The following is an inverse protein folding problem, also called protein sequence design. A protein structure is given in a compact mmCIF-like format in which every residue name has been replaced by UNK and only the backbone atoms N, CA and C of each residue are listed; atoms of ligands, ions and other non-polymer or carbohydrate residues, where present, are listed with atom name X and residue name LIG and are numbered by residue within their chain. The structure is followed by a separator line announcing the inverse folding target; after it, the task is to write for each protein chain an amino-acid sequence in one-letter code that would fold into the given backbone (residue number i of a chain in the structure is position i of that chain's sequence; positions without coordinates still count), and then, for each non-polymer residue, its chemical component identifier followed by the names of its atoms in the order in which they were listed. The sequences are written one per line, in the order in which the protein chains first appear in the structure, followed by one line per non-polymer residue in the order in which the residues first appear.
data_IF_575348696791
#
_entry.id   IF_575348696791
#
_cell.length_a   1.000
_cell.length_b   1.000
_cell.length_c   1.000
_cell.angle_alpha   90.00
_cell.angle_beta   90.00
_cell.angle_gamma   90.00
#
_symmetry.space_group_name_H-M   'P 1'
#
loop_
_entity.id
_entity.type
_entity.pdbx_description
1 polymer ?
#
# COMPACT_ATOMS: atom_id res chain seq x y z
N UNK A 1 -11.82 15.47 -6.79
CA UNK A 1 -11.60 14.34 -5.86
C UNK A 1 -10.23 14.15 -5.32
N UNK A 2 -9.69 13.98 -4.68
CA UNK A 2 -8.47 13.87 -3.65
C UNK A 2 -8.31 12.90 -4.06
N UNK A 3 -6.74 12.42 -4.56
CA UNK A 3 -6.35 11.18 -5.12
C UNK A 3 -5.63 10.45 -3.46
N UNK A 4 -5.19 8.65 -3.68
CA UNK A 4 -4.71 8.54 -2.70
C UNK A 4 -3.68 8.84 -1.30
N UNK A 5 -2.84 9.97 -2.81
CA UNK A 5 -1.51 10.22 -1.27
C UNK A 5 -2.01 11.85 -0.64
N UNK A 6 -2.85 12.63 -1.76
CA UNK A 6 -3.36 13.81 -0.87
C UNK A 6 -4.41 13.34 0.28
N UNK A 7 -4.89 12.00 0.51
CA UNK A 7 -5.61 11.30 1.54
C UNK A 7 -5.00 11.17 2.39
N UNK A 8 -3.68 10.45 1.90
CA UNK A 8 -2.78 9.98 3.16
C UNK A 8 -2.68 10.91 3.86
N UNK A 9 -1.67 12.33 3.39
CA UNK A 9 -0.92 13.07 3.82
C UNK A 9 -1.67 13.93 4.74
N UNK A 10 -2.81 14.04 4.51
CA UNK A 10 -3.80 15.04 5.87
C UNK A 10 -4.43 14.04 6.59
N UNK A 11 -4.40 12.69 6.45
CA UNK A 11 -4.91 11.97 7.64
C UNK A 11 -3.58 11.61 8.63
N UNK A 12 -1.92 11.42 7.76
CA UNK A 12 -1.30 11.14 8.25
C UNK A 12 -0.72 12.17 9.39
N UNK A 13 -1.09 13.98 8.95
CA UNK A 13 -1.12 15.31 9.71
C UNK A 13 -1.90 15.02 10.96
N UNK A 14 -3.00 14.55 10.83
CA UNK A 14 -4.32 14.65 11.67
C UNK A 14 -3.79 13.57 13.17
N UNK A 15 -2.92 12.45 12.07
CA UNK A 15 -2.11 11.61 13.62
C UNK A 15 -0.83 12.01 14.39
N UNK A 16 -0.31 13.23 13.72
CA UNK A 16 0.66 13.26 14.35
C UNK A 16 0.64 14.76 14.97
N UNK A 17 -0.56 15.28 14.66
CA UNK A 17 -1.10 16.45 16.00
C UNK A 17 -1.82 15.67 16.97
N UNK A 18 -2.54 14.74 17.08
CA UNK A 18 -3.25 14.08 18.36
C UNK A 18 -2.06 13.23 18.37
N UNK A 19 -0.62 12.95 18.68
CA UNK A 19 0.17 12.61 19.49
C UNK A 19 0.39 10.84 18.84
N UNK A 20 -0.86 10.34 17.88
CA UNK A 20 -0.87 9.13 17.84
C UNK A 20 0.26 7.93 16.75
N UNK A 21 0.86 9.56 16.18
CA UNK A 21 2.07 8.78 15.18
C UNK A 21 3.33 9.77 15.54
N UNK A 22 4.54 8.94 14.94
CA UNK A 22 5.60 9.25 15.38
C UNK A 22 6.10 9.28 13.79
N UNK A 23 6.49 10.31 13.04
CA UNK A 23 7.11 9.94 11.60
C UNK A 23 8.52 9.26 11.71
N UNK A 24 9.15 9.41 12.82
CA UNK A 24 10.43 9.14 13.29
C UNK A 24 10.92 7.71 13.56
N UNK A 25 9.51 6.99 13.55
CA UNK A 25 9.30 5.70 13.63
C UNK A 25 9.11 5.03 12.49
N UNK A 26 8.57 5.14 11.32
CA UNK A 26 8.82 4.86 10.33
C UNK A 26 9.77 4.08 10.02
N UNK A 27 9.81 2.82 9.20
CA UNK A 27 10.92 1.85 8.77
C UNK A 27 10.43 1.26 7.54
N UNK A 28 11.46 1.13 6.42
CA UNK A 28 11.23 0.44 5.17
C UNK A 28 10.55 -0.90 5.72
N UNK A 29 9.62 -1.39 4.64
CA UNK A 29 8.19 -2.25 4.74
C UNK A 29 7.76 -2.85 3.53
N UNK A 30 8.73 -3.47 2.59
CA UNK A 30 8.00 -3.90 1.65
C UNK A 30 7.59 -5.36 1.71
N UNK A 31 6.10 -5.11 1.01
CA UNK A 31 5.55 -6.44 0.46
C UNK A 31 5.52 -7.33 -0.48
N UNK A 32 5.64 -8.34 0.25
CA UNK A 32 5.48 -9.27 -0.96
C UNK A 32 4.08 -10.59 -0.27
N UNK A 33 3.56 -11.04 -1.65
CA UNK A 33 2.61 -11.63 -1.20
C UNK A 33 2.68 -12.72 -2.61
N UNK A 34 1.74 -13.96 -2.99
CA UNK A 34 1.12 -15.11 -3.79
C UNK A 34 -0.15 -15.35 -4.11
N UNK A 35 -0.27 -15.11 -5.42
CA UNK A 35 -1.59 -15.88 -6.19
C UNK A 35 -1.72 -17.02 -6.55
N UNK A 36 -2.16 -18.34 -6.43
CA UNK A 36 -2.19 -19.08 -7.45
C UNK A 36 -4.18 -19.86 -7.36
N UNK A 37 -3.96 -19.95 -8.87
CA UNK A 37 -5.43 -21.38 -9.35
C UNK A 37 -4.73 -22.22 -8.47
N UNK A 38 -5.93 -23.13 -7.71
CA UNK A 38 -5.38 -23.96 -7.42
C UNK A 38 -6.11 -25.54 -8.28
N UNK A 39 -6.87 -24.62 -8.90
CA UNK A 39 -6.95 -25.61 -10.28
C UNK A 39 -5.82 -25.62 -11.76
N UNK A 40 -4.74 -25.13 -11.08
CA UNK A 40 -3.91 -24.88 -12.34
C UNK A 40 -4.08 -24.31 -13.45
N UNK A 41 -4.81 -23.88 -14.18
CA UNK A 41 -5.88 -23.08 -14.70
C UNK A 41 -5.48 -21.51 -14.85
N UNK A 42 -4.64 -21.66 -16.26
CA UNK A 42 -3.98 -20.24 -16.03
C UNK A 42 -5.21 -19.41 -16.70
N UNK A 43 -5.21 -17.78 -15.85
CA UNK A 43 -6.36 -17.06 -15.87
C UNK A 43 -6.23 -15.61 -15.76
N UNK A 44 -6.33 -14.89 -16.78
CA UNK A 44 -5.81 -13.22 -16.49
C UNK A 44 -5.97 -12.78 -15.25
N UNK A 45 -7.71 -12.93 -14.41
CA UNK A 45 -7.83 -12.55 -13.04
C UNK A 45 -6.58 -12.74 -12.16
N UNK A 46 -6.15 -13.74 -12.29
CA UNK A 46 -4.98 -14.06 -11.60
C UNK A 46 -4.10 -12.76 -11.40
N UNK A 47 -3.61 -12.45 -12.40
CA UNK A 47 -3.10 -11.34 -12.87
C UNK A 47 -3.41 -9.91 -12.35
N UNK A 48 -4.85 -9.71 -12.74
CA UNK A 48 -5.61 -8.49 -12.24
C UNK A 48 -5.70 -8.25 -10.45
N UNK A 49 -5.79 -9.41 -9.71
CA UNK A 49 -5.41 -9.93 -7.94
C UNK A 49 -4.08 -9.28 -7.70
N UNK A 50 -3.09 -9.56 -8.65
CA UNK A 50 -1.44 -9.47 -8.17
C UNK A 50 -1.25 -7.97 -8.69
N UNK A 51 -1.81 -7.11 -9.50
CA UNK A 51 -2.05 -5.81 -9.47
C UNK A 51 -2.96 -5.28 -8.46
N UNK A 52 -3.89 -5.54 -8.32
CA UNK A 52 -4.05 -4.62 -7.00
C UNK A 52 -3.76 -5.02 -5.76
N UNK A 53 -2.92 -6.23 -5.61
CA UNK A 53 -2.47 -6.27 -4.43
C UNK A 53 -1.63 -5.04 -4.54
N UNK A 54 -0.45 -5.16 -5.10
CA UNK A 54 0.70 -4.42 -5.67
C UNK A 54 0.10 -2.65 -5.58
N UNK A 55 -0.63 -2.30 -6.10
CA UNK A 55 -1.39 -0.86 -5.54
C UNK A 55 -1.81 -0.82 -4.51
N UNK A 56 -1.84 -1.95 -3.15
CA UNK A 56 -2.45 -1.82 -2.01
C UNK A 56 -1.17 -1.63 -0.81
N UNK A 57 0.32 -1.51 -1.67
CA UNK A 57 1.48 -1.70 -0.47
C UNK A 57 1.89 -0.61 -0.91
N UNK A 58 1.83 0.82 -1.06
CA UNK A 58 2.35 1.89 -1.29
C UNK A 58 2.87 2.89 -0.14
N UNK A 59 1.73 2.38 1.40
CA UNK A 59 2.02 2.75 2.20
C UNK A 59 3.15 2.23 2.82
N UNK A 60 3.68 1.33 2.30
CA UNK A 60 4.90 0.45 3.58
C UNK A 60 6.18 0.66 2.03
N UNK A 61 6.32 1.47 0.99
CA UNK A 61 7.95 1.59 0.54
C UNK A 61 8.46 2.93 0.53
N UNK A 62 9.85 3.26 0.52
CA UNK A 62 9.93 4.62 0.45
C UNK A 62 9.22 5.53 -1.00
N UNK A 63 8.69 6.65 -0.74
CA UNK A 63 8.18 7.18 -2.59
C UNK A 63 9.36 9.07 -2.41
N UNK A 64 10.03 8.19 -4.04
CA UNK A 64 10.86 9.19 -4.49
C UNK A 64 10.29 11.09 -4.86
N UNK A 65 10.63 11.89 -4.24
CA UNK A 65 9.93 13.17 -4.81
C UNK A 65 10.27 13.41 -6.21
#
# INVERSE_FOLDING_TARGET
MKNQIETYLENRQKLIDAGAYDPTSERDACGVGLIAALDGAPRREIVEMAIAALKAVWHRGAVAA
#
